data_IF_469632264310
#
_entry.id   IF_469632264310
#
_cell.length_a   1.000
_cell.length_b   1.000
_cell.length_c   1.000
_cell.angle_alpha   90.00
_cell.angle_beta   90.00
_cell.angle_gamma   90.00
#
_symmetry.space_group_name_H-M   'P 1'
#
loop_
_entity.id
_entity.type
_entity.pdbx_description
1 polymer ?
#
# COMPACT_ATOMS: atom_id res chain seq x y z
N UNK A 1 8.00 -11.92 2.73
CA UNK A 1 7.18 -12.36 0.76
C UNK A 1 5.55 -11.95 1.05
N UNK A 2 5.10 -12.52 1.58
CA UNK A 2 3.23 -12.70 1.42
C UNK A 2 2.71 -11.37 1.47
N UNK A 3 3.23 -10.44 2.45
CA UNK A 3 2.72 -9.64 3.13
C UNK A 3 3.05 -8.59 1.84
N UNK A 4 4.28 -8.81 1.24
CA UNK A 4 4.79 -7.68 -0.19
C UNK A 4 3.64 -7.90 -1.13
N UNK A 5 3.90 -8.75 -1.58
CA UNK A 5 2.46 -9.45 -2.46
C UNK A 5 1.27 -9.07 -2.85
N UNK A 6 0.37 -8.99 -1.03
CA UNK A 6 -0.71 -8.61 -1.11
C UNK A 6 -0.83 -6.68 -0.98
N UNK A 7 0.66 -6.00 -0.84
CA UNK A 7 0.54 -4.84 -0.23
C UNK A 7 0.61 -3.80 -1.47
N UNK A 8 1.58 -4.28 -2.24
CA UNK A 8 2.32 -3.78 -3.65
C UNK A 8 1.62 -4.36 -5.00
N UNK A 9 0.87 -5.70 -4.62
CA UNK A 9 0.52 -6.31 -5.85
C UNK A 9 -0.24 -5.20 -7.01
N UNK A 10 -1.06 -4.19 -6.43
CA UNK A 10 -1.14 -3.09 -7.63
C UNK A 10 0.08 -2.56 -8.07
N UNK A 11 0.69 -2.19 -7.35
CA UNK A 11 2.04 -1.26 -7.88
C UNK A 11 2.77 -2.28 -8.58
N UNK A 12 3.18 -3.72 -8.40
CA UNK A 12 3.87 -4.56 -9.64
C UNK A 12 3.45 -4.62 -10.48
N UNK A 13 1.76 -4.89 -10.94
CA UNK A 13 0.80 -4.61 -12.41
C UNK A 13 1.19 -3.54 -12.95
N UNK A 14 0.97 -2.17 -12.26
CA UNK A 14 1.26 -1.24 -12.96
C UNK A 14 2.58 -0.85 -13.38
N UNK A 15 3.74 -1.38 -12.98
CA UNK A 15 5.38 -1.27 -13.17
C UNK A 15 5.20 -2.33 -14.58
N UNK A 16 5.00 -3.78 -14.12
CA UNK A 16 4.59 -4.41 -15.83
C UNK A 16 4.12 -3.83 -16.51
N UNK A 17 3.40 -3.10 -16.86
CA UNK A 17 2.73 -2.50 -17.81
C UNK A 17 3.60 -1.19 -18.44
N UNK A 18 4.07 -0.37 -17.29
CA UNK A 18 5.27 0.36 -17.81
C UNK A 18 6.45 -0.13 -18.36
N UNK A 19 6.77 -1.20 -18.22
CA UNK A 19 8.31 -1.71 -18.67
C UNK A 19 7.60 -2.80 -19.99
N UNK A 20 6.12 -2.91 -20.37
CA UNK A 20 5.75 -3.46 -21.39
C UNK A 20 5.70 -2.40 -22.78
N UNK A 21 5.36 -0.97 -22.24
CA UNK A 21 5.18 0.06 -23.12
C UNK A 21 6.57 1.00 -23.55
N UNK A 22 7.71 1.07 -22.59
CA UNK A 22 9.34 0.98 -22.32
C UNK A 22 9.62 -0.01 -23.66
N UNK A 23 9.42 -1.17 -23.78
CA UNK A 23 9.68 -2.01 -24.86
C UNK A 23 9.58 -1.61 -26.50
N UNK A 24 7.54 -1.34 -25.98
CA UNK A 24 6.93 -1.03 -27.22
C UNK A 24 7.97 0.31 -27.95
N UNK A 25 7.94 1.30 -27.03
CA UNK A 25 8.41 2.83 -27.34
C UNK A 25 9.57 2.74 -27.29
N UNK A 26 10.91 1.82 -26.92
CA UNK A 26 12.29 1.82 -27.47
C UNK A 26 12.88 1.30 -28.62
N UNK A 27 11.38 0.41 -29.12
CA UNK A 27 12.22 -0.35 -30.35
C UNK A 27 11.19 0.47 -31.80
N UNK A 28 10.88 1.39 -31.32
CA UNK A 28 10.47 2.43 -32.64
C UNK A 28 11.53 2.97 -33.71
N UNK A 29 10.91 3.09 -34.48
CA UNK A 29 12.45 3.38 -36.11
C UNK A 29 13.01 5.08 -35.79
N UNK A 30 12.30 5.48 -34.90
CA UNK A 30 12.63 7.15 -34.28
C UNK A 30 12.96 7.09 -33.38
N UNK A 31 13.63 5.87 -32.52
CA UNK A 31 14.34 6.00 -30.87
C UNK A 31 15.68 5.93 -31.62
N UNK A 32 16.68 6.37 -30.70
CA UNK A 32 17.70 6.28 -30.86
C UNK A 32 18.87 5.05 -30.75
N UNK A 33 20.06 4.72 -31.18
CA UNK A 33 20.47 3.32 -31.27
C UNK A 33 20.74 3.22 -29.41
N UNK A 34 20.51 2.08 -28.94
CA UNK A 34 20.38 1.44 -27.38
C UNK A 34 19.41 2.25 -26.89
N UNK A 35 18.69 2.88 -27.56
CA UNK A 35 17.39 3.78 -26.54
C UNK A 35 16.52 1.98 -25.60
N UNK A 36 16.02 1.59 -26.00
CA UNK A 36 15.75 -0.05 -25.79
C UNK A 36 16.49 -0.05 -24.47
N UNK A 37 17.98 -0.48 -24.22
CA UNK A 37 18.44 -0.73 -22.72
C UNK A 37 19.03 0.01 -22.13
N UNK A 38 19.01 1.56 -22.48
CA UNK A 38 19.02 2.23 -20.94
C UNK A 38 17.81 2.81 -20.89
N UNK A 39 16.88 2.69 -21.92
CA UNK A 39 15.43 2.55 -21.41
C UNK A 39 14.64 1.46 -19.69
N UNK A 40 15.17 0.27 -20.75
CA UNK A 40 14.69 -0.92 -19.46
C UNK A 40 15.44 -0.21 -18.41
N UNK A 41 16.53 0.15 -18.29
CA UNK A 41 17.99 -0.16 -17.22
C UNK A 41 17.29 0.85 -16.00
N UNK A 42 17.04 1.92 -16.87
CA UNK A 42 16.07 3.09 -15.92
C UNK A 42 15.12 3.09 -15.46
N UNK A 43 14.37 2.56 -16.21
CA UNK A 43 12.76 2.69 -15.71
C UNK A 43 12.55 1.18 -14.65
N UNK A 44 13.21 0.01 -14.98
CA UNK A 44 13.43 -0.80 -13.61
C UNK A 44 13.91 -0.71 -12.59
N UNK A 45 14.98 0.10 -12.77
CA UNK A 45 15.80 0.86 -11.24
C UNK A 45 14.53 2.10 -10.70
N UNK A 46 13.67 2.59 -11.28
CA UNK A 46 13.07 3.64 -10.78
C UNK A 46 12.04 2.93 -10.00
N UNK A 47 11.30 2.15 -11.03
CA UNK A 47 9.98 1.00 -10.46
C UNK A 47 10.73 0.50 -8.98
N UNK A 48 11.90 -0.10 -9.42
CA UNK A 48 11.96 -0.95 -8.05
C UNK A 48 12.19 -0.40 -6.70
N UNK A 49 12.74 1.13 -6.97
CA UNK A 49 13.08 1.49 -5.50
C UNK A 49 11.91 2.29 -5.33
N UNK A 50 11.17 2.98 -6.34
CA UNK A 50 9.62 3.52 -5.60
C UNK A 50 8.61 2.17 -5.34
N UNK A 51 8.73 1.27 -5.47
CA UNK A 51 8.18 -0.19 -5.14
C UNK A 51 8.25 -0.30 -3.57
N UNK A 52 10.12 -0.50 -3.72
CA UNK A 52 10.40 -1.21 -2.51
C UNK A 52 10.14 0.05 -0.89
N UNK A 53 10.44 1.36 -1.69
CA UNK A 53 10.23 2.42 -0.78
C UNK A 53 8.75 2.89 -0.21
N UNK A 54 7.94 2.52 -0.63
CA UNK A 54 6.34 2.55 -0.81
C UNK A 54 5.88 1.33 0.40
N UNK A 55 6.79 0.19 -0.34
CA UNK A 55 6.81 -1.04 1.03
C UNK A 55 6.69 -0.68 2.22
N UNK A 56 8.02 0.01 2.10
CA UNK A 56 9.21 0.18 3.82
C UNK A 56 7.83 1.64 4.43
N UNK A 57 7.67 2.16 3.94
CA UNK A 57 6.74 3.12 4.43
C UNK A 57 5.61 2.92 4.92
N UNK A 58 4.52 2.29 4.16
CA UNK A 58 3.77 1.48 4.51
C UNK A 58 3.50 0.52 5.68
N UNK A 59 4.97 -0.50 5.42
CA UNK A 59 5.03 -1.41 7.12
C UNK A 59 5.29 -0.64 7.91
N UNK A 60 6.11 0.30 7.64
CA UNK A 60 6.53 1.04 9.23
C UNK A 60 5.54 1.47 9.88
N UNK A 61 4.15 2.55 9.36
CA UNK A 61 2.84 2.79 9.36
C UNK A 61 2.27 1.99 9.96
N UNK A 62 2.35 0.63 9.16
CA UNK A 62 1.51 -0.32 9.82
C UNK A 62 2.20 -0.76 11.14
N UNK A 63 3.23 -0.97 11.65
CA UNK A 63 3.89 -1.30 12.89
C UNK A 63 3.78 -0.30 13.87
N UNK A 64 3.78 1.57 13.77
CA UNK A 64 3.59 2.65 14.43
C UNK A 64 1.57 2.17 14.81
N UNK A 65 0.74 1.80 13.78
CA UNK A 65 -0.68 1.68 13.87
C UNK A 65 -1.17 0.48 15.31
N UNK A 66 -0.33 -0.08 14.58
CA UNK A 66 -0.57 -1.76 16.12
C UNK A 66 0.08 -1.13 17.08
N UNK A 67 1.36 -0.58 17.28
CA UNK A 67 2.17 -0.14 18.85
C UNK A 67 0.85 0.62 19.22
N UNK A 68 0.52 1.61 18.59
CA UNK A 68 -0.55 2.86 19.29
C UNK A 68 -1.33 2.13 19.99
N UNK A 69 -2.46 1.00 18.94
CA UNK A 69 -3.25 0.33 19.47
C UNK A 69 -3.57 -0.73 20.55
N UNK A 70 -2.11 -1.04 21.00
CA UNK A 70 -1.86 -1.96 21.71
C UNK A 70 -1.54 -1.48 23.03
N UNK A 71 -1.56 0.21 22.78
CA UNK A 71 -1.38 1.07 23.89
C UNK A 71 -2.87 1.88 24.32
N UNK A 72 -3.77 1.15 23.52
CA UNK A 72 -5.17 2.11 23.83
C UNK A 72 -4.95 3.12 23.21
N UNK A 73 -4.36 3.79 22.59
CA UNK A 73 -4.44 4.82 22.01
C UNK A 73 -5.05 5.02 20.58
N UNK A 74 -5.72 6.25 19.93
CA UNK A 74 -6.66 6.06 19.09
C UNK A 74 -5.71 5.95 17.90
N UNK A 75 -6.26 5.25 16.72
CA UNK A 75 -6.16 5.21 15.44
C UNK A 75 -7.31 5.40 14.53
N UNK A 76 -6.57 5.76 13.36
CA UNK A 76 -8.32 6.32 12.59
C UNK A 76 -8.25 5.64 11.43
N UNK A 77 -8.80 4.65 11.11
CA UNK A 77 -9.21 3.95 9.73
C UNK A 77 -9.62 4.14 8.97
N UNK A 78 -9.40 4.04 7.39
CA UNK A 78 -10.49 4.64 6.31
C UNK A 78 -11.42 3.80 6.07
N UNK A 79 -12.84 3.67 6.00
CA UNK A 79 -13.42 2.57 5.58
C UNK A 79 -14.10 2.55 4.39
N UNK A 80 -13.41 1.28 3.46
CA UNK A 80 -14.17 1.56 2.01
C UNK A 80 -15.70 1.57 1.49
N UNK A 81 -16.55 2.11 2.98
CA UNK A 81 -17.82 1.89 2.30
C UNK A 81 -18.36 3.26 2.35
N UNK A 82 -18.26 3.77 1.30
CA UNK A 82 -19.14 4.85 0.64
C UNK A 82 -18.71 6.00 0.85
N UNK A 83 -18.60 6.78 -0.50
CA UNK A 83 -17.99 8.28 -0.68
C UNK A 83 -19.23 9.62 0.19
N UNK A 84 -20.30 8.46 1.20
CA UNK A 84 -21.01 9.54 1.79
C UNK A 84 -20.98 9.72 2.82
N UNK A 85 -20.97 9.29 4.07
CA UNK A 85 -20.75 9.57 5.45
C UNK A 85 -20.25 9.87 6.88
N UNK A 86 -18.86 8.44 6.27
CA UNK A 86 -18.17 8.36 7.35
C UNK A 86 -16.37 7.79 7.14
N UNK A 87 -16.26 8.67 5.98
CA UNK A 87 -15.08 8.53 5.56
C UNK A 87 -14.16 7.44 6.44
N UNK A 88 -13.68 7.32 7.72
CA UNK A 88 -12.65 6.93 8.88
C UNK A 88 -13.88 6.15 9.83
N UNK A 89 -13.19 5.54 10.61
CA UNK A 89 -13.98 5.09 11.92
C UNK A 89 -12.30 5.10 12.66
N UNK A 90 -12.77 5.35 14.25
CA UNK A 90 -11.84 5.34 15.47
C UNK A 90 -12.19 4.10 15.78
N UNK A 91 -10.72 3.50 15.99
CA UNK A 91 -10.34 2.32 16.62
C UNK A 91 -9.57 2.21 17.79
N UNK A 92 -10.00 1.60 18.90
CA UNK A 92 -9.49 2.07 20.08
C UNK A 92 -9.45 0.41 20.92
N UNK A 93 -8.58 0.00 21.40
CA UNK A 93 -8.71 -1.19 22.11
C UNK A 93 -9.75 -1.86 22.70
N UNK A 94 -10.00 -0.41 23.88
CA UNK A 94 -11.02 -0.23 25.12
C UNK A 94 -12.45 -0.28 24.49
N UNK A 95 -13.06 -0.19 23.18
CA UNK A 95 -13.95 0.23 22.15
C UNK A 95 -14.22 -0.99 21.35
N UNK A 96 -14.54 -2.14 21.77
CA UNK A 96 -14.45 -3.51 21.66
C UNK A 96 -13.85 -4.09 20.27
N UNK A 97 -12.77 -3.43 20.04
CA UNK A 97 -11.78 -3.70 18.76
C UNK A 97 -10.93 -4.61 19.38
N UNK A 98 -10.58 -5.52 18.28
CA UNK A 98 -8.85 -6.55 18.61
C UNK A 98 -8.53 -6.62 17.68
N UNK A 99 -7.37 -7.17 17.36
CA UNK A 99 -6.54 -7.14 15.92
C UNK A 99 -6.16 -8.87 15.39
N UNK A 100 -6.92 -9.15 14.25
CA UNK A 100 -6.72 -10.40 13.75
C UNK A 100 -5.20 -10.17 12.78
N UNK A 101 -4.24 -10.61 12.63
CA UNK A 101 -3.22 -10.47 11.98
C UNK A 101 -3.05 -9.20 11.85
N UNK A 102 -3.38 -8.64 10.71
CA UNK A 102 -2.90 -7.27 10.14
C UNK A 102 -4.16 -5.88 9.96
N UNK A 103 -5.31 -6.80 10.60
CA UNK A 103 -6.63 -6.31 10.47
C UNK A 103 -7.48 -6.16 11.82
N UNK A 104 -7.83 -4.93 11.89
CA UNK A 104 -8.80 -4.87 12.85
C UNK A 104 -10.22 -5.16 12.92
N UNK A 105 -10.83 -5.78 13.81
CA UNK A 105 -12.05 -6.59 13.98
C UNK A 105 -12.89 -6.17 15.22
N UNK A 106 -14.05 -5.83 15.18
CA UNK A 106 -15.08 -5.48 16.11
C UNK A 106 -16.21 -6.43 15.81
N UNK A 107 -17.27 -6.79 16.94
CA UNK A 107 -18.73 -7.00 16.92
C UNK A 107 -19.76 -5.81 16.08
N UNK A 108 -19.08 -4.51 16.30
CA UNK A 108 -19.82 -3.43 15.81
C UNK A 108 -19.88 -3.06 14.68
N UNK A 109 -18.76 -4.17 13.72
CA UNK A 109 -18.42 -4.02 11.92
C UNK A 109 -18.60 -4.67 11.30
N UNK A 110 -19.52 -5.04 10.36
CA UNK A 110 -19.59 -6.08 9.35
C UNK A 110 -18.04 -6.54 8.73
N UNK A 111 -17.29 -5.42 8.59
CA UNK A 111 -15.76 -5.79 8.04
C UNK A 111 -14.71 -5.55 8.76
N UNK A 112 -14.07 -6.12 8.46
CA UNK A 112 -12.43 -6.04 8.74
C UNK A 112 -11.58 -4.10 8.24
N UNK A 113 -11.01 -4.04 8.93
CA UNK A 113 -10.13 -2.53 8.53
C UNK A 113 -8.97 -2.85 8.89
N UNK A 114 -8.01 -3.60 7.18
CA UNK A 114 -6.36 -3.56 7.29
C UNK A 114 -5.58 -2.46 7.93
N UNK A 115 -4.59 -2.90 9.00
CA UNK A 115 -3.96 -1.47 8.95
C UNK A 115 -3.10 -0.78 8.33
N UNK A 116 -2.91 -1.25 7.08
CA UNK A 116 -2.43 -0.28 6.42
C UNK A 116 -2.79 0.68 5.72
N UNK A 117 -4.59 0.62 5.79
CA UNK A 117 -5.41 2.26 5.67
C UNK A 117 -5.29 2.63 7.35
N UNK A 118 -4.65 2.91 8.15
CA UNK A 118 -5.12 3.54 9.18
C UNK A 118 -3.75 4.26 9.74
N UNK A 119 -3.97 5.34 10.22
CA UNK A 119 -3.41 6.19 10.71
C UNK A 119 -3.15 6.23 12.53
N UNK A 120 -2.35 6.83 12.99
CA UNK A 120 -2.06 7.34 14.82
C UNK A 120 -2.92 8.55 14.70
N UNK A 121 -4.19 8.64 15.73
CA UNK A 121 -4.43 9.70 15.87
C UNK A 121 -3.27 10.70 16.28
N UNK A 122 -3.04 12.21 16.07
CA UNK A 122 -1.95 12.59 16.58
C UNK A 122 -2.58 13.78 17.84
#
# INVERSE_FOLDING_TARGET
>A
MQKFFILEGGNLVIGFIIVLVTIFVSTRPFMGKGSLKKGLLWVTLVISIFIGFHFYITTNRMASVKEAFEQDRVVICESRMQRKVAQSVLVKKSNDWSMDGDNFISPNYERPFHSARCIVEK
#
